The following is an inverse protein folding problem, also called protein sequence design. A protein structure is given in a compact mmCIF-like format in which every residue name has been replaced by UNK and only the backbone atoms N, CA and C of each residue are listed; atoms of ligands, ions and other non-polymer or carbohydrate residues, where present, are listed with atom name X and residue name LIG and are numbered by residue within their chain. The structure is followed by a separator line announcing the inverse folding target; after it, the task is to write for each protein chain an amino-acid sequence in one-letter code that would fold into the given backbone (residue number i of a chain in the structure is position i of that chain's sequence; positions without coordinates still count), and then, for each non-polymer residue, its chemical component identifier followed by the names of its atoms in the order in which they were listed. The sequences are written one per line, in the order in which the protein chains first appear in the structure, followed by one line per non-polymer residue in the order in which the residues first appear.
data_IF_982157981685
#
_entry.id   IF_982157981685
#
_cell.length_a   1.000
_cell.length_b   1.000
_cell.length_c   1.000
_cell.angle_alpha   90.00
_cell.angle_beta   90.00
_cell.angle_gamma   90.00
#
_symmetry.space_group_name_H-M   'P 1'
#
loop_
_entity.id
_entity.type
_entity.pdbx_description
1 polymer ?
#
# COMPACT_ATOMS: atom_id res chain seq x y z
N UNK A 1 -15.80 1.34 -40.81
CA UNK A 1 -16.54 0.22 -40.09
C UNK A 1 -17.76 -0.56 -39.51
N UNK A 2 -17.91 -2.12 -40.27
CA UNK A 2 -19.07 -2.21 -40.93
C UNK A 2 -19.58 -3.07 -39.16
N UNK A 3 -20.52 -2.30 -38.82
CA UNK A 3 -21.31 -2.76 -37.51
C UNK A 3 -22.51 -3.75 -37.97
N UNK A 4 -21.92 -5.18 -36.89
CA UNK A 4 -23.22 -6.60 -37.26
C UNK A 4 -24.09 -6.57 -36.00
N UNK A 5 -25.26 -6.21 -35.89
CA UNK A 5 -25.90 -6.58 -34.66
C UNK A 5 -26.10 -8.10 -35.07
N UNK A 6 -26.78 -8.63 -33.67
CA UNK A 6 -27.81 -10.14 -33.75
C UNK A 6 -26.97 -11.01 -34.34
N UNK A 7 -25.35 -11.15 -33.82
CA UNK A 7 -24.99 -12.46 -34.94
C UNK A 7 -25.32 -13.86 -33.81
N UNK A 8 -26.15 -14.74 -34.34
CA UNK A 8 -26.22 -15.63 -33.90
C UNK A 8 -25.50 -17.03 -33.67
N UNK A 9 -25.40 -17.52 -32.32
CA UNK A 9 -24.59 -18.44 -32.54
C UNK A 9 -25.11 -19.89 -32.26
N UNK A 10 -24.55 -20.53 -33.29
CA UNK A 10 -25.09 -21.65 -33.42
C UNK A 10 -24.36 -22.38 -33.66
N UNK A 11 -24.04 -24.06 -32.89
CA UNK A 11 -25.01 -24.61 -31.87
C UNK A 11 -24.41 -23.68 -30.47
N UNK A 12 -25.51 -23.29 -29.71
CA UNK A 12 -25.35 -22.34 -28.43
C UNK A 12 -26.00 -23.54 -27.48
N UNK A 13 -24.95 -24.58 -27.07
CA UNK A 13 -25.26 -25.53 -25.87
C UNK A 13 -23.96 -25.37 -24.86
N UNK A 14 -24.50 -25.67 -23.92
CA UNK A 14 -23.32 -26.25 -22.48
C UNK A 14 -22.69 -27.19 -22.90
N UNK A 15 -22.43 -27.73 -24.19
CA UNK A 15 -21.15 -28.60 -24.02
C UNK A 15 -20.42 -28.00 -24.34
N UNK A 16 -20.63 -26.61 -25.81
CA UNK A 16 -19.39 -25.97 -26.24
C UNK A 16 -19.02 -24.68 -25.60
N UNK A 17 -19.76 -24.68 -24.45
CA UNK A 17 -19.35 -23.22 -23.33
C UNK A 17 -17.81 -23.32 -23.83
N UNK A 18 -16.85 -23.92 -23.57
CA UNK A 18 -15.67 -24.24 -23.20
C UNK A 18 -14.82 -23.21 -24.48
N UNK A 19 -15.53 -23.89 -25.58
CA UNK A 19 -14.57 -23.26 -27.24
C UNK A 19 -15.26 -22.28 -27.62
N UNK A 20 -16.60 -21.52 -26.94
CA UNK A 20 -17.51 -20.54 -27.31
C UNK A 20 -16.63 -19.38 -26.13
N UNK A 21 -16.21 -19.57 -24.97
CA UNK A 21 -15.52 -18.55 -24.36
C UNK A 21 -14.22 -18.47 -24.68
N UNK A 22 -13.28 -19.29 -25.11
CA UNK A 22 -12.54 -18.90 -25.95
C UNK A 22 -12.29 -17.64 -27.64
N UNK A 23 -13.23 -18.01 -27.92
CA UNK A 23 -13.68 -17.37 -29.47
C UNK A 23 -14.11 -15.83 -28.59
N UNK A 24 -15.23 -16.20 -27.47
CA UNK A 24 -15.34 -14.89 -27.31
C UNK A 24 -14.29 -13.64 -26.95
N UNK A 25 -13.07 -14.90 -25.58
CA UNK A 25 -11.87 -13.68 -25.00
C UNK A 25 -11.12 -13.69 -26.29
N UNK A 26 -11.46 -13.91 -27.33
CA UNK A 26 -9.89 -13.64 -28.62
C UNK A 26 -10.93 -12.45 -29.15
N UNK A 27 -12.25 -12.05 -29.83
CA UNK A 27 -12.81 -11.42 -29.89
C UNK A 27 -13.09 -10.32 -29.17
N UNK A 28 -12.45 -10.55 -27.85
CA UNK A 28 -12.46 -9.24 -27.06
C UNK A 28 -11.10 -8.64 -26.95
N UNK A 29 -10.27 -9.67 -26.84
CA UNK A 29 -9.31 -9.04 -27.26
C UNK A 29 -8.12 -8.21 -28.30
N UNK A 30 -9.57 -8.89 -29.48
CA UNK A 30 -9.20 -8.38 -30.62
C UNK A 30 -8.40 -8.97 -31.72
N UNK A 31 -8.37 -10.67 -31.14
CA UNK A 31 -7.14 -11.44 -31.65
C UNK A 31 -8.36 -12.48 -32.78
N UNK A 32 -9.37 -11.91 -32.90
CA UNK A 32 -10.41 -13.34 -34.17
C UNK A 32 -9.94 -12.26 -35.33
N UNK A 33 -9.77 -13.14 -37.00
CA UNK A 33 -9.46 -12.85 -38.15
C UNK A 33 -9.78 -14.45 -38.53
N UNK A 34 -11.16 -13.92 -39.69
CA UNK A 34 -11.44 -14.83 -39.95
C UNK A 34 -10.88 -14.87 -40.95
N UNK A 35 -10.80 -16.84 -41.49
CA UNK A 35 -10.19 -17.27 -43.48
C UNK A 35 -10.84 -16.60 -44.05
N UNK A 36 -12.07 -16.54 -44.05
CA UNK A 36 -12.87 -15.84 -45.72
C UNK A 36 -12.12 -14.57 -45.79
N UNK A 37 -12.35 -13.93 -45.43
CA UNK A 37 -11.99 -12.19 -45.41
C UNK A 37 -10.99 -11.50 -44.87
N UNK A 38 -9.88 -12.27 -44.31
CA UNK A 38 -9.01 -11.44 -43.64
C UNK A 38 -8.93 -10.70 -42.67
N UNK A 39 -10.58 -10.17 -42.59
CA UNK A 39 -10.81 -8.96 -41.86
C UNK A 39 -10.94 -9.28 -40.33
N UNK A 40 -10.44 -8.26 -39.44
CA UNK A 40 -10.67 -8.47 -38.14
C UNK A 40 -11.42 -7.92 -37.36
N UNK A 41 -12.50 -8.68 -36.25
CA UNK A 41 -13.36 -8.38 -35.76
C UNK A 41 -12.96 -7.89 -33.98
N UNK A 42 -13.69 -7.19 -33.85
CA UNK A 42 -13.89 -6.87 -32.57
C UNK A 42 -15.31 -6.49 -31.95
N UNK A 43 -15.64 -6.53 -30.56
CA UNK A 43 -16.90 -6.31 -30.51
C UNK A 43 -17.32 -5.22 -29.72
N UNK A 44 -17.83 -4.12 -30.38
CA UNK A 44 -18.25 -3.00 -30.14
C UNK A 44 -18.30 -1.87 -28.17
N UNK A 45 -17.47 -1.20 -28.32
CA UNK A 45 -17.61 -0.69 -26.87
C UNK A 45 -18.69 -0.97 -25.93
N UNK A 46 -19.99 -1.02 -26.68
CA UNK A 46 -20.94 -1.34 -25.73
C UNK A 46 -21.40 -2.57 -25.28
N UNK A 47 -20.33 -3.92 -25.85
CA UNK A 47 -20.49 -4.74 -24.95
C UNK A 47 -19.25 -4.68 -24.37
N UNK A 48 -17.90 -3.79 -23.96
CA UNK A 48 -17.05 -4.26 -23.45
C UNK A 48 -17.96 -3.73 -22.28
N UNK A 49 -17.88 -4.83 -21.75
CA UNK A 49 -18.17 -4.78 -20.21
C UNK A 49 -17.35 -3.64 -19.35
N UNK A 50 -17.59 -1.99 -19.64
CA UNK A 50 -17.10 -1.08 -19.54
C UNK A 50 -16.01 -1.38 -17.75
N UNK A 51 -14.58 -0.84 -18.03
CA UNK A 51 -13.89 -1.92 -17.06
C UNK A 51 -13.85 -0.57 -15.82
N UNK A 52 -14.60 0.40 -15.88
CA UNK A 52 -13.63 1.61 -15.51
C UNK A 52 -14.41 2.25 -14.33
N UNK A 53 -15.64 1.77 -14.14
CA UNK A 53 -16.30 2.26 -12.97
C UNK A 53 -17.55 1.92 -12.05
N UNK A 54 -18.14 1.68 -12.61
CA UNK A 54 -20.20 1.05 -11.98
C UNK A 54 -19.81 -0.52 -12.34
N UNK A 55 -20.82 -0.77 -11.77
CA UNK A 55 -21.98 -2.22 -11.64
C UNK A 55 -22.46 -1.76 -12.66
N UNK A 56 -23.12 -1.25 -13.20
CA UNK A 56 -24.02 -1.00 -14.76
C UNK A 56 -23.50 -2.20 -15.87
N UNK A 57 -24.17 -3.25 -15.61
CA UNK A 57 -23.87 -3.94 -16.62
C UNK A 57 -25.06 -3.45 -17.66
N UNK A 58 -24.76 -2.93 -19.21
CA UNK A 58 -25.88 -2.52 -19.60
C UNK A 58 -26.21 -3.95 -20.45
N UNK A 59 -27.24 -4.78 -19.99
CA UNK A 59 -27.34 -6.33 -20.97
C UNK A 59 -27.88 -5.82 -22.24
N UNK A 60 -27.53 -6.59 -22.95
CA UNK A 60 -27.79 -6.28 -24.31
C UNK A 60 -29.68 -7.13 -24.17
N UNK A 61 -30.38 -5.89 -25.00
CA UNK A 61 -31.75 -6.62 -25.31
C UNK A 61 -32.09 -8.01 -25.98
N UNK A 62 -31.11 -8.70 -26.08
CA UNK A 62 -30.97 -10.10 -26.66
C UNK A 62 -30.95 -11.25 -25.47
N UNK A 63 -30.88 -12.50 -25.98
CA UNK A 63 -30.60 -13.88 -25.74
C UNK A 63 -29.51 -13.75 -25.41
N UNK A 64 -28.28 -13.65 -24.15
CA UNK A 64 -26.84 -14.42 -24.34
C UNK A 64 -27.22 -15.87 -24.56
N UNK A 65 -25.96 -15.84 -25.22
CA UNK A 65 -24.72 -17.20 -25.67
C UNK A 65 -25.01 -17.93 -24.07
N UNK A 66 -24.63 -19.07 -24.38
CA UNK A 66 -23.73 -20.03 -22.88
C UNK A 66 -22.93 -19.89 -22.63
N UNK A 67 -21.78 -19.21 -23.71
CA UNK A 67 -20.20 -18.37 -23.64
C UNK A 67 -20.26 -16.88 -23.20
N UNK A 68 -21.36 -16.04 -23.59
CA UNK A 68 -21.13 -14.93 -22.85
C UNK A 68 -21.96 -15.14 -21.52
N UNK A 69 -22.59 -15.64 -21.49
CA UNK A 69 -23.58 -15.76 -19.75
C UNK A 69 -22.40 -16.64 -18.50
N UNK A 70 -21.33 -17.57 -19.09
CA UNK A 70 -20.25 -17.29 -18.37
C UNK A 70 -18.98 -16.16 -18.15
N UNK A 71 -18.80 -16.05 -19.54
CA UNK A 71 -18.20 -14.84 -19.68
C UNK A 71 -17.99 -13.72 -18.71
N UNK A 72 -19.63 -13.27 -18.52
CA UNK A 72 -19.77 -12.24 -17.26
C UNK A 72 -19.51 -12.93 -16.34
N UNK A 73 -20.25 -14.02 -16.03
CA UNK A 73 -19.80 -14.21 -14.36
C UNK A 73 -18.81 -14.70 -14.28
N UNK A 74 -17.68 -14.82 -14.74
CA UNK A 74 -16.32 -14.91 -14.63
C UNK A 74 -16.03 -13.44 -13.92
N UNK A 75 -16.32 -12.25 -15.15
CA UNK A 75 -15.99 -11.22 -15.09
C UNK A 75 -16.83 -10.27 -13.74
N UNK A 76 -17.98 -10.92 -13.62
CA UNK A 76 -18.89 -10.42 -11.89
C UNK A 76 -17.93 -11.15 -10.83
N UNK A 77 -17.88 -12.13 -10.87
CA UNK A 77 -17.29 -12.89 -9.54
C UNK A 77 -15.75 -11.94 -9.30
N UNK A 78 -14.87 -11.96 -10.57
CA UNK A 78 -13.48 -11.25 -10.31
C UNK A 78 -13.83 -9.61 -9.55
N UNK A 79 -14.61 -9.20 -10.04
CA UNK A 79 -15.45 -7.96 -9.47
C UNK A 79 -15.37 -7.71 -8.12
N UNK A 80 -16.33 -8.68 -8.03
CA UNK A 80 -16.44 -8.82 -6.38
C UNK A 80 -15.96 -9.04 -5.29
N UNK A 81 -14.39 -10.13 -6.26
CA UNK A 81 -13.47 -10.25 -4.95
C UNK A 81 -12.53 -9.17 -5.02
N UNK A 82 -12.44 -8.22 -5.76
CA UNK A 82 -11.54 -6.60 -5.80
C UNK A 82 -12.80 -5.76 -4.40
N UNK A 83 -13.41 -5.75 -5.22
CA UNK A 83 -14.72 -4.59 -3.66
C UNK A 83 -14.72 -5.67 -2.71
N UNK A 84 -14.22 -6.67 -2.13
CA UNK A 84 -14.57 -7.46 -1.15
C UNK A 84 -13.07 -7.42 -0.28
N UNK A 85 -11.90 -7.38 -1.37
CA UNK A 85 -10.85 -6.60 -0.82
C UNK A 85 -10.04 -5.53 -0.53
N UNK A 86 -10.67 -4.47 -1.30
CA UNK A 86 -10.90 -3.06 -1.05
C UNK A 86 -11.73 -3.11 0.25
N UNK A 87 -12.92 -3.72 0.74
CA UNK A 87 -13.55 -3.36 1.87
C UNK A 87 -12.73 -3.75 3.13
N UNK A 88 -12.29 -5.43 3.06
CA UNK A 88 -11.27 -5.79 3.70
C UNK A 88 -10.06 -4.87 3.99
N UNK A 89 -9.39 -3.94 3.17
CA UNK A 89 -8.44 -3.33 3.76
C UNK A 89 -8.81 -1.76 4.44
N UNK A 90 -10.03 -1.46 3.53
CA UNK A 90 -10.81 -0.36 4.29
C UNK A 90 -10.88 -0.40 5.84
N UNK A 91 -11.65 -1.44 6.04
CA UNK A 91 -11.92 -1.96 7.45
C UNK A 91 -10.59 -2.38 8.46
N UNK A 92 -9.62 -2.88 7.42
CA UNK A 92 -8.40 -3.14 8.26
C UNK A 92 -7.60 -1.86 9.00
N UNK A 93 -7.68 -0.90 7.86
CA UNK A 93 -7.30 0.31 8.26
C UNK A 93 -8.13 1.33 9.14
N UNK A 94 -9.27 1.38 8.97
CA UNK A 94 -9.91 1.97 10.04
C UNK A 94 -9.73 1.13 11.71
N UNK A 95 -10.13 -0.03 11.70
CA UNK A 95 -8.90 -0.35 12.93
C UNK A 95 -7.72 -0.10 13.69
N UNK A 96 -6.93 0.01 12.66
CA UNK A 96 -5.26 0.30 12.74
C UNK A 96 -5.46 1.75 13.86
N UNK A 97 -6.34 2.40 12.77
CA UNK A 97 -6.18 3.97 13.18
C UNK A 97 -6.57 4.25 15.06
N UNK A 98 -8.22 3.35 14.43
CA UNK A 98 -8.68 2.98 16.40
C UNK A 98 -7.88 2.92 16.91
N UNK A 99 -7.32 1.58 16.92
CA UNK A 99 -6.13 1.23 17.53
C UNK A 99 -5.05 1.55 18.14
N UNK A 100 -3.96 2.64 17.26
CA UNK A 100 -3.52 3.15 17.32
C UNK A 100 -3.99 4.33 17.68
N UNK A 101 -4.85 5.41 17.96
CA UNK A 101 -5.78 6.20 18.49
C UNK A 101 -6.41 5.77 20.35
N UNK A 102 -6.18 4.97 20.12
CA UNK A 102 -6.49 4.07 21.73
C UNK A 102 -5.32 3.69 22.82
N UNK A 103 -3.99 3.92 21.97
CA UNK A 103 -3.27 3.34 22.61
C UNK A 103 -2.51 4.62 22.66
N UNK A 104 -2.47 5.21 22.22
CA UNK A 104 -1.73 7.48 21.93
C UNK A 104 -2.57 7.69 23.03
N UNK A 105 -3.92 7.69 24.07
CA UNK A 105 -4.74 8.64 24.80
C UNK A 105 -4.27 7.71 26.40
N UNK A 106 -3.38 6.90 25.99
CA UNK A 106 -2.73 6.61 27.32
C UNK A 106 -1.58 7.61 28.06
N UNK A 107 -1.82 7.63 29.11
CA UNK A 107 -0.42 9.18 29.52
C UNK A 107 1.05 7.78 29.88
N UNK A 108 0.85 6.68 30.09
CA UNK A 108 1.78 5.60 30.44
C UNK A 108 3.40 5.30 29.13
N UNK A 109 4.26 4.37 29.56
CA UNK A 109 4.77 4.59 28.29
C UNK A 109 4.37 3.14 27.95
N UNK A 110 4.32 3.69 26.66
CA UNK A 110 3.37 2.33 25.65
C UNK A 110 4.32 1.83 24.17
N UNK A 111 5.55 2.00 24.42
CA UNK A 111 6.35 1.83 23.35
C UNK A 111 6.27 -0.05 22.72
N UNK A 112 6.03 -0.58 23.60
CA UNK A 112 6.21 -2.63 23.37
C UNK A 112 4.41 -2.29 22.68
N UNK A 113 3.12 -1.32 23.67
CA UNK A 113 1.91 -1.66 22.56
C UNK A 113 1.97 -0.95 21.26
N UNK A 114 2.70 0.26 20.83
CA UNK A 114 2.54 0.51 19.57
C UNK A 114 3.32 -0.31 18.65
N UNK A 115 4.28 -1.10 19.18
CA UNK A 115 4.81 -2.00 18.18
C UNK A 115 4.34 -2.98 17.71
N UNK A 116 3.48 -3.50 18.81
CA UNK A 116 2.04 -4.79 18.99
C UNK A 116 1.56 -4.37 17.45
N UNK A 117 0.91 -2.89 18.37
CA UNK A 117 0.02 -2.68 16.97
C UNK A 117 0.19 -2.17 15.52
N UNK A 118 1.81 -1.72 15.16
CA UNK A 118 2.50 -1.50 14.25
C UNK A 118 2.33 -2.85 13.27
N UNK A 119 3.25 -3.56 14.25
CA UNK A 119 3.08 -5.34 13.73
C UNK A 119 2.04 -5.89 13.18
N UNK A 120 0.89 -5.16 14.19
CA UNK A 120 -0.41 -6.32 13.34
C UNK A 120 -1.25 -5.36 12.03
N UNK A 121 -0.61 -4.36 11.97
CA UNK A 121 -1.13 -3.12 11.27
C UNK A 121 -0.25 -2.45 10.55
N UNK A 122 0.80 -3.51 9.56
CA UNK A 122 1.82 -2.56 9.15
C UNK A 122 1.73 -1.46 7.74
N UNK A 123 -0.11 -1.36 7.04
CA UNK A 123 -0.60 -0.15 6.41
C UNK A 123 -0.51 1.44 7.18
N UNK A 124 -0.18 1.45 8.85
CA UNK A 124 -0.04 2.55 9.46
C UNK A 124 1.48 3.15 8.63
N UNK A 125 2.45 2.76 8.15
CA UNK A 125 3.61 3.38 7.51
C UNK A 125 3.31 3.86 6.04
N UNK A 126 1.87 2.96 5.83
CA UNK A 126 1.33 3.63 3.96
C UNK A 126 1.69 2.76 2.96
N UNK A 127 1.16 3.48 2.21
CA UNK A 127 1.05 1.99 0.77
C UNK A 127 2.39 2.04 -0.38
N UNK A 128 3.27 2.65 -0.11
CA UNK A 128 4.40 2.48 -0.73
C UNK A 128 5.62 1.68 -0.32
N UNK A 129 4.99 0.93 0.88
CA UNK A 129 5.89 -0.52 1.26
C UNK A 129 5.43 -1.42 1.07
N UNK A 130 6.30 -2.71 0.40
CA UNK A 130 5.46 -4.05 -0.03
C UNK A 130 6.16 -4.79 1.11
N UNK A 131 6.90 -4.30 1.96
CA UNK A 131 7.50 -5.72 3.08
C UNK A 131 7.54 -4.77 4.32
N UNK A 132 7.58 -5.25 5.21
CA UNK A 132 8.02 -4.91 7.05
C UNK A 132 8.37 -6.07 7.37
N UNK A 133 9.65 -5.45 7.50
CA UNK A 133 10.84 -7.29 8.60
C UNK A 133 10.92 -6.30 10.17
N UNK A 134 10.65 -7.04 10.89
CA UNK A 134 10.48 -6.66 12.20
C UNK A 134 11.88 -6.92 12.88
N UNK A 135 12.32 -6.19 13.70
CA UNK A 135 13.48 -6.88 14.45
C UNK A 135 14.73 -7.51 13.51
N UNK A 136 15.26 -6.70 12.45
CA UNK A 136 16.15 -7.32 11.50
C UNK A 136 17.63 -6.96 12.29
N UNK A 137 18.53 -7.77 12.20
CA UNK A 137 19.89 -7.69 12.52
C UNK A 137 20.50 -7.21 11.59
N UNK A 138 21.40 -6.42 12.16
CA UNK A 138 22.38 -5.47 11.53
C UNK A 138 23.98 -6.61 11.77
N UNK A 139 24.39 -7.60 11.41
CA UNK A 139 25.48 -8.76 12.14
C UNK A 139 25.01 -8.82 13.16
N UNK A 140 26.19 -8.69 14.44
CA UNK A 140 25.95 -9.37 15.90
C UNK A 140 25.52 -7.90 16.53
N UNK A 141 25.71 -6.74 16.46
CA UNK A 141 25.94 -5.53 17.03
C UNK A 141 24.94 -4.73 17.19
N UNK A 142 23.84 -4.93 16.14
CA UNK A 142 22.57 -4.01 16.35
C UNK A 142 21.35 -4.52 15.87
N UNK A 143 20.18 -4.36 16.13
CA UNK A 143 18.96 -4.76 15.86
C UNK A 143 18.41 -3.49 15.24
N UNK A 144 17.50 -3.41 14.56
CA UNK A 144 16.63 -2.01 14.51
C UNK A 144 14.81 -2.74 14.64
N UNK A 145 14.31 -1.58 14.97
CA UNK A 145 12.98 -1.82 15.38
C UNK A 145 12.04 -2.39 13.95
N UNK A 146 12.46 -1.80 12.85
CA UNK A 146 12.01 -2.48 11.28
C UNK A 146 12.76 -2.23 10.31
N UNK A 147 12.28 -2.72 9.26
CA UNK A 147 12.85 -2.58 7.91
C UNK A 147 12.09 -2.35 6.99
N UNK A 148 11.95 -1.52 6.23
CA UNK A 148 10.25 -1.36 5.55
C UNK A 148 11.21 -1.56 3.52
N UNK A 149 10.65 -2.31 2.97
CA UNK A 149 10.72 -2.49 1.81
C UNK A 149 9.90 -1.35 0.71
N UNK A 150 10.39 -0.53 0.04
CA UNK A 150 9.70 0.26 -1.07
C UNK A 150 9.13 -0.71 -2.17
N UNK A 151 7.90 -0.33 -2.97
CA UNK A 151 7.81 -0.41 -4.02
C UNK A 151 8.66 -0.40 -5.07
N UNK A 152 9.47 0.36 -5.20
CA UNK A 152 11.06 0.54 -6.13
C UNK A 152 12.04 -0.65 -5.33
N UNK A 153 12.01 -1.08 -4.75
CA UNK A 153 13.34 -2.06 -4.44
C UNK A 153 13.92 -1.00 -3.54
N UNK A 154 14.30 0.01 -2.92
CA UNK A 154 14.46 0.78 -2.09
C UNK A 154 14.36 0.62 -0.39
N UNK A 155 14.87 0.40 0.59
CA UNK A 155 14.29 0.48 1.43
C UNK A 155 14.46 1.50 2.86
N UNK A 156 13.42 1.46 3.92
CA UNK A 156 13.67 3.03 4.93
C UNK A 156 14.08 2.11 6.41
N UNK A 157 14.98 2.07 7.33
CA UNK A 157 14.97 1.75 8.86
C UNK A 157 14.49 2.36 9.63
N UNK A 158 13.61 1.89 10.52
CA UNK A 158 12.49 2.58 11.68
C UNK A 158 13.32 2.53 13.03
N UNK A 159 13.36 3.48 14.00
CA UNK A 159 13.67 3.50 15.54
C UNK A 159 11.97 3.97 15.86
N UNK A 160 11.25 3.03 16.92
CA UNK A 160 10.09 3.53 17.68
C UNK A 160 11.03 3.73 19.01
N UNK A 161 10.35 5.29 19.23
CA UNK A 161 10.40 5.41 20.61
C UNK A 161 9.08 6.02 21.30
N UNK A 162 9.21 6.06 22.65
CA UNK A 162 7.63 6.24 23.27
C UNK A 162 6.98 7.12 22.69
N UNK A 163 5.42 7.35 22.84
CA UNK A 163 4.95 8.74 22.19
C UNK A 163 4.99 9.44 23.29
N UNK A 164 4.91 9.31 25.07
CA UNK A 164 5.20 10.00 25.91
C UNK A 164 6.84 10.46 26.37
N UNK A 165 7.56 10.22 24.94
CA UNK A 165 9.08 11.07 24.93
C UNK A 165 8.67 12.48 24.61
N UNK A 166 9.25 13.56 24.96
CA UNK A 166 9.84 14.62 24.56
C UNK A 166 10.21 15.22 23.68
N UNK A 167 10.44 15.67 22.80
CA UNK A 167 11.55 15.80 21.82
C UNK A 167 12.50 16.64 21.88
N UNK A 168 11.98 18.54 22.83
CA UNK A 168 12.76 19.31 22.70
C UNK A 168 13.05 19.40 24.51
N UNK A 169 13.87 19.77 24.89
CA UNK A 169 14.05 20.28 26.02
C UNK A 169 13.37 22.01 26.51
N UNK A 170 13.28 22.44 27.76
CA UNK A 170 12.58 23.34 27.98
C UNK A 170 13.30 24.73 27.35
N UNK A 171 14.57 24.61 27.08
CA UNK A 171 15.81 25.42 26.45
C UNK A 171 15.28 25.24 24.88
N UNK A 172 15.00 24.03 24.52
CA UNK A 172 15.00 23.89 22.62
C UNK A 172 15.74 23.28 22.26
N UNK A 173 16.85 22.93 22.79
CA UNK A 173 17.67 21.92 22.77
C UNK A 173 16.86 20.31 22.31
N UNK A 174 17.52 19.45 21.52
CA UNK A 174 17.18 18.04 21.36
C UNK A 174 17.16 17.37 22.79
N UNK A 175 15.65 16.83 23.35
CA UNK A 175 15.70 15.72 24.26
C UNK A 175 16.84 14.27 24.24
N UNK A 176 17.41 14.03 25.57
CA UNK A 176 18.70 13.13 25.27
C UNK A 176 17.82 11.61 24.75
N UNK A 177 16.47 11.46 24.52
CA UNK A 177 15.81 10.61 23.72
C UNK A 177 15.95 10.83 22.24
N UNK A 178 15.52 11.92 22.07
CA UNK A 178 15.74 12.02 20.13
C UNK A 178 17.37 12.04 20.26
N UNK A 179 18.08 12.68 20.77
CA UNK A 179 19.74 12.02 20.02
C UNK A 179 19.85 11.08 20.36
N UNK A 180 19.15 9.92 20.80
CA UNK A 180 19.93 8.79 21.70
C UNK A 180 19.16 8.31 20.16
N UNK A 181 17.79 8.27 19.90
CA UNK A 181 17.25 7.79 18.47
C UNK A 181 17.97 8.31 17.00
N UNK A 182 18.71 9.13 17.01
CA UNK A 182 19.34 9.57 15.87
C UNK A 182 20.78 8.97 15.73
N UNK A 183 21.18 8.94 16.94
CA UNK A 183 22.81 8.22 17.22
C UNK A 183 22.37 6.99 17.23
N UNK A 184 21.22 5.91 17.07
CA UNK A 184 21.24 4.65 16.46
C UNK A 184 21.03 4.32 15.39
N UNK A 185 20.34 5.47 14.92
CA UNK A 185 19.78 5.91 13.17
C UNK A 185 21.47 5.79 12.44
N UNK A 186 22.35 6.83 13.18
CA UNK A 186 23.57 6.63 12.07
C UNK A 186 24.24 6.15 12.25
N UNK A 187 24.31 4.96 13.36
CA UNK A 187 25.34 4.18 13.94
C UNK A 187 25.06 2.57 12.71
N UNK A 188 23.55 2.65 12.69
CA UNK A 188 23.03 1.26 11.27
C UNK A 188 23.38 1.87 10.25
N UNK A 189 23.26 3.33 9.59
CA UNK A 189 23.83 3.73 8.67
C UNK A 189 25.03 3.34 8.37
N UNK A 190 25.95 4.03 9.24
CA UNK A 190 27.30 3.19 8.55
C UNK A 190 27.79 2.05 9.17
N UNK A 191 26.95 1.27 9.95
CA UNK A 191 27.38 -0.05 9.43
C UNK A 191 27.01 -0.64 8.45
N UNK A 192 26.01 -0.42 7.50
CA UNK A 192 25.26 -1.05 6.16
C UNK A 192 26.07 -0.27 5.12
N UNK A 193 26.36 1.11 5.52
CA UNK A 193 27.73 1.66 4.25
C UNK A 193 28.62 0.78 4.55
N UNK A 194 29.32 0.48 5.70
CA UNK A 194 30.74 -0.24 5.52
C UNK A 194 30.69 -2.03 5.35
N UNK A 195 29.31 -2.58 5.95
CA UNK A 195 29.24 -3.53 5.40
C UNK A 195 28.34 -4.30 4.51
N UNK A 196 28.73 -3.52 3.60
CA UNK A 196 27.38 -3.87 2.24
C UNK A 196 27.29 -5.12 1.07
N UNK A 197 28.54 -5.47 1.31
CA UNK A 197 28.28 -7.03 0.39
C UNK A 197 27.54 -7.67 1.87
N UNK A 198 27.45 -7.92 3.36
CA UNK A 198 26.84 -8.65 4.02
C UNK A 198 25.11 -8.51 4.09
N UNK A 199 25.42 -6.96 4.41
CA UNK A 199 24.26 -6.44 3.66
C UNK A 199 23.05 -6.50 3.02
N UNK A 200 23.75 -6.95 1.55
CA UNK A 200 23.20 -7.33 0.24
C UNK A 200 23.01 -8.95 0.14
N UNK A 201 23.51 -9.47 1.02
CA UNK A 201 23.58 -11.18 0.97
C UNK A 201 22.21 -11.59 1.94
N UNK A 202 21.74 -10.60 2.97
CA UNK A 202 20.78 -11.15 3.80
C UNK A 202 19.35 -10.24 3.64
N UNK A 203 19.76 -8.88 3.05
CA UNK A 203 18.51 -8.37 2.82
C UNK A 203 19.16 -7.80 0.81
N UNK A 204 18.41 -8.05 -0.66
CA UNK A 204 18.78 -8.10 -1.83
C UNK A 204 18.84 -6.25 -2.00
N UNK A 205 19.64 -5.68 -2.98
CA UNK A 205 19.54 -4.32 -2.76
C UNK A 205 19.36 -3.02 -1.66
N UNK A 206 19.89 -3.72 -0.38
CA UNK A 206 19.98 -2.63 0.69
C UNK A 206 21.35 -1.87 0.33
N UNK A 207 20.77 -0.71 -0.23
CA UNK A 207 21.97 0.21 -0.35
C UNK A 207 21.17 1.71 0.26
N UNK A 208 21.67 1.80 1.37
CA UNK A 208 21.89 3.40 1.75
C UNK A 208 20.39 3.43 1.77
N UNK A 209 19.83 3.08 3.14
CA UNK A 209 18.01 3.45 3.19
C UNK A 209 17.93 4.87 4.04
N UNK A 210 17.16 5.32 4.09
CA UNK A 210 16.67 6.35 4.93
C UNK A 210 16.24 5.89 6.02
N UNK A 211 16.66 6.70 7.02
CA UNK A 211 16.28 6.79 8.48
C UNK A 211 15.03 7.19 9.16
N UNK A 212 14.41 6.86 9.90
CA UNK A 212 12.91 7.05 9.95
C UNK A 212 13.18 6.95 12.14
N UNK A 213 12.74 8.10 12.47
CA UNK A 213 12.53 8.33 14.10
C UNK A 213 11.18 8.19 14.08
N UNK A 214 10.20 7.66 14.96
CA UNK A 214 8.66 7.87 15.48
C UNK A 214 9.07 7.93 16.89
N UNK A 215 8.90 9.32 17.29
CA UNK A 215 9.10 9.68 18.20
C UNK A 215 7.98 10.55 18.99
N UNK A 216 7.36 10.73 20.08
CA UNK A 216 5.94 11.73 20.84
C UNK A 216 5.24 12.28 20.14
N UNK A 217 4.46 13.28 20.36
CA UNK A 217 3.51 13.55 20.47
C UNK A 217 3.48 15.11 19.86
N UNK A 218 3.26 15.11 18.34
CA UNK A 218 2.74 16.82 17.45
C UNK A 218 1.96 17.83 18.68
N UNK A 219 0.71 17.05 19.58
CA UNK A 219 0.46 17.88 20.33
C UNK A 219 1.05 17.90 21.52
N UNK A 220 2.57 18.01 22.11
CA UNK A 220 3.20 18.32 22.97
C UNK A 220 4.23 19.14 22.94
N UNK A 221 4.17 19.33 21.37
CA UNK A 221 5.21 20.36 20.76
C UNK A 221 4.91 21.94 20.35
N UNK A 222 5.07 22.78 20.99
CA UNK A 222 4.86 24.03 21.01
C UNK A 222 5.26 24.69 19.35
N UNK A 223 4.73 25.61 18.73
CA UNK A 223 5.17 26.48 17.51
C UNK A 223 6.12 26.52 17.05
N UNK A 224 6.87 27.02 18.32
CA UNK A 224 8.58 27.04 18.23
C UNK A 224 9.59 25.65 18.07
N UNK A 225 8.85 24.48 18.63
CA UNK A 225 9.27 23.44 19.00
C UNK A 225 8.64 22.45 17.03
N UNK A 226 7.69 22.86 16.64
CA UNK A 226 7.12 22.43 15.94
C UNK A 226 8.57 22.69 14.32
N UNK A 227 8.21 24.23 14.68
CA UNK A 227 9.59 24.97 13.46
C UNK A 227 10.73 24.16 13.66
N UNK A 228 11.03 23.59 14.97
CA UNK A 228 12.76 23.33 15.40
C UNK A 228 12.71 21.82 14.57
N UNK A 229 11.61 21.34 14.61
CA UNK A 229 11.51 20.20 14.12
C UNK A 229 11.50 19.43 12.77
N UNK A 230 10.88 21.03 12.07
CA UNK A 230 10.83 20.99 10.83
C UNK A 230 12.31 21.22 10.09
N UNK A 231 12.83 22.56 10.90
CA UNK A 231 13.99 22.93 10.04
C UNK A 231 15.03 21.42 10.37
N UNK A 232 15.14 20.61 11.23
CA UNK A 232 16.22 19.46 11.41
C UNK A 232 15.64 18.75 10.56
N UNK A 233 14.32 18.53 10.00
CA UNK A 233 14.00 16.95 8.55
C UNK A 233 14.48 17.99 7.32
N UNK A 234 14.32 19.04 7.48
CA UNK A 234 14.88 19.64 6.23
C UNK A 234 16.64 19.35 6.03
N UNK A 235 16.85 19.50 7.04
CA UNK A 235 18.53 20.11 7.05
C UNK A 235 19.19 18.11 7.02
N UNK A 236 18.73 16.95 7.54
CA UNK A 236 18.64 15.89 7.38
C UNK A 236 18.01 15.02 6.65
N UNK A 237 17.25 15.63 5.66
CA UNK A 237 16.45 15.01 4.59
C UNK A 237 17.00 13.58 3.70
N UNK A 238 18.14 13.59 3.57
CA UNK A 238 18.46 12.70 2.74
C UNK A 238 18.89 11.16 3.24
N UNK A 239 19.17 11.65 4.62
CA UNK A 239 19.59 10.36 6.27
C UNK A 239 18.56 9.80 6.89
N UNK A 240 18.04 10.87 6.93
CA UNK A 240 17.32 10.47 8.57
C UNK A 240 15.73 11.95 8.21
N UNK A 241 14.43 11.11 8.57
CA UNK A 241 13.10 11.89 8.73
C UNK A 241 12.87 11.61 9.89
N UNK A 242 12.19 12.66 11.17
CA UNK A 242 12.06 12.60 12.65
C UNK A 242 10.11 12.79 12.44
N UNK A 243 9.27 11.73 13.04
CA UNK A 243 8.08 11.77 12.84
C UNK A 243 7.46 11.74 14.33
N UNK A 244 6.16 12.37 14.73
CA UNK A 244 5.59 11.98 15.70
C UNK A 244 4.44 11.22 15.52
N UNK A 245 3.82 10.67 16.48
CA UNK A 245 2.68 9.38 15.87
C UNK A 245 1.46 10.26 15.63
N UNK A 246 1.08 11.68 15.81
CA UNK A 246 0.31 11.96 15.22
C UNK A 246 0.43 12.35 13.65
N UNK A 247 1.64 12.36 13.37
CA UNK A 247 1.57 12.47 11.89
C UNK A 247 1.44 11.22 11.21
N UNK A 248 2.40 10.00 12.09
CA UNK A 248 1.61 8.55 11.50
C UNK A 248 -0.10 8.68 11.71
N UNK A 249 -0.49 8.74 12.16
CA UNK A 249 -1.68 8.45 12.85
C UNK A 249 -3.01 9.39 11.35
N UNK A 250 -2.44 11.06 11.52
CA UNK A 250 -2.96 11.50 9.93
C UNK A 250 -2.72 11.61 9.19
N UNK A 251 -1.48 10.88 8.53
CA UNK A 251 -0.89 9.52 7.28
C UNK A 251 -2.37 8.87 6.78
N UNK A 252 -2.61 7.91 8.03
CA UNK A 252 -3.49 6.98 7.60
C UNK A 252 -4.87 7.61 7.79
N UNK A 253 -4.90 8.47 8.63
CA UNK A 253 -6.75 8.73 8.41
C UNK A 253 -6.87 9.55 7.25
N UNK A 254 -6.21 10.23 6.84
CA UNK A 254 -6.23 11.33 5.14
C UNK A 254 -6.06 9.79 4.18
N UNK A 255 -5.11 8.94 4.36
CA UNK A 255 -5.44 7.59 3.53
C UNK A 255 -6.37 7.31 3.47
N UNK A 256 -7.41 7.18 5.02
CA UNK A 256 -8.83 6.61 4.90
C UNK A 256 -9.61 7.27 3.93
N UNK A 257 -9.59 8.65 4.57
CA UNK A 257 -10.88 9.22 3.80
C UNK A 257 -10.85 9.28 2.28
N UNK A 258 -9.23 9.64 2.04
CA UNK A 258 -9.19 9.65 0.37
C UNK A 258 -10.07 8.77 0.05
N UNK A 259 -10.03 7.42 0.50
CA UNK A 259 -10.10 5.96 -0.44
C UNK A 259 -11.73 5.66 0.22
N UNK A 260 -12.61 6.67 0.93
CA UNK A 260 -13.88 6.49 1.27
C UNK A 260 -14.36 8.37 0.81
N UNK A 261 -14.11 9.17 -0.01
CA UNK A 261 -14.24 10.31 -0.41
C UNK A 261 -15.12 10.19 -1.50
N UNK A 262 -15.13 9.22 -2.62
CA UNK A 262 -15.70 8.61 -3.31
C UNK A 262 -16.75 8.11 -3.32
N UNK A 263 -17.26 7.62 -1.93
CA UNK A 263 -18.83 7.54 -2.06
C UNK A 263 -20.00 8.36 -2.09
#
# INVERSE_FOLDING_TARGET
MYIVHDIPVYPNTKDLEPILINYYRKIYNNDVIFPEDNIKYRFTDTFLINDQTSLELKMPNRALSYGETQLLKEILQDKIKRYDRAYLLLNNLNEAIQKLENILKQDVRNENDIQKCISEYPILFGTEYVEVIPKHKLGGEFETDYVLKRNNGLYDVIELEASTHKLYTKDGNPSSKLTHAEQQIYDWLEWIEHNNSYARETLKEFYTPTGYIIIGRSKDLSEKDRGRLRRRNIILKNSLLILTYDDLLERAKNLYNFLTINE
#
